data_IF_146879098558
#
_entry.id   IF_146879098558
#
_cell.length_a   1.000
_cell.length_b   1.000
_cell.length_c   1.000
_cell.angle_alpha   90.00
_cell.angle_beta   90.00
_cell.angle_gamma   90.00
#
_symmetry.space_group_name_H-M   'P 1'
#
loop_
_entity.id
_entity.type
_entity.pdbx_description
1 polymer ?
#
# COMPACT_ATOMS: atom_id res chain seq x y z
N UNK A 1 -8.57 3.48 -16.12
CA UNK A 1 -8.51 1.77 -16.29
C UNK A 1 -7.57 1.54 -16.98
N UNK A 2 -6.40 0.95 -15.75
CA UNK A 2 -5.18 0.01 -16.13
C UNK A 2 -6.08 -0.90 -15.94
N UNK A 3 -6.26 -2.12 -17.35
CA UNK A 3 -6.36 -3.18 -17.51
C UNK A 3 -5.11 -3.94 -16.88
N UNK A 4 -5.68 -4.87 -15.49
CA UNK A 4 -4.64 -5.40 -14.81
C UNK A 4 -4.30 -6.51 -16.19
N UNK A 5 -2.80 -6.30 -16.05
CA UNK A 5 -2.07 -7.38 -17.38
C UNK A 5 -1.89 -8.54 -17.03
N UNK A 6 -3.12 -9.40 -17.84
CA UNK A 6 -2.81 -11.30 -17.49
C UNK A 6 -1.78 -11.46 -16.99
N UNK A 7 -1.04 -12.67 -16.42
CA UNK A 7 0.14 -13.26 -16.05
C UNK A 7 0.70 -13.61 -17.20
N UNK A 8 -0.03 -14.35 -17.62
CA UNK A 8 0.37 -14.46 -19.38
C UNK A 8 0.77 -13.08 -20.49
N UNK A 9 -0.27 -12.52 -20.49
CA UNK A 9 0.35 -10.47 -21.16
C UNK A 9 1.42 -10.18 -20.52
N UNK A 10 1.62 -10.05 -19.33
CA UNK A 10 2.61 -9.99 -18.01
C UNK A 10 3.95 -10.35 -18.70
N UNK A 11 4.35 -11.67 -18.51
CA UNK A 11 5.30 -12.71 -19.31
C UNK A 11 5.71 -11.87 -20.34
N UNK A 12 4.79 -12.42 -21.92
CA UNK A 12 5.14 -11.72 -23.13
C UNK A 12 5.65 -10.27 -22.88
N UNK A 13 5.11 -9.15 -22.50
CA UNK A 13 5.67 -7.94 -22.10
C UNK A 13 7.30 -8.02 -21.64
N UNK A 14 7.11 -8.75 -20.87
CA UNK A 14 8.77 -9.26 -19.76
C UNK A 14 9.98 -9.33 -21.17
N UNK A 15 8.75 -10.24 -21.67
CA UNK A 15 10.22 -11.45 -22.78
C UNK A 15 10.37 -10.77 -23.94
N UNK A 16 9.17 -9.40 -24.37
CA UNK A 16 9.47 -8.48 -24.95
C UNK A 16 10.54 -7.14 -25.16
N UNK A 17 10.30 -6.70 -23.82
CA UNK A 17 11.01 -5.39 -22.99
C UNK A 17 12.69 -6.26 -22.57
N UNK A 18 13.09 -7.85 -22.23
CA UNK A 18 14.21 -7.65 -22.21
C UNK A 18 15.00 -8.64 -23.28
N UNK A 19 14.07 -8.43 -24.70
CA UNK A 19 15.03 -8.67 -25.86
C UNK A 19 15.22 -10.26 -25.82
N UNK A 20 13.95 -11.03 -25.39
CA UNK A 20 14.03 -12.23 -25.22
C UNK A 20 14.55 -13.05 -24.19
N UNK A 21 14.82 -12.34 -22.72
CA UNK A 21 15.59 -13.21 -21.69
C UNK A 21 16.99 -12.52 -21.23
N UNK A 22 17.35 -11.91 -22.44
CA UNK A 22 19.21 -11.32 -21.84
C UNK A 22 18.96 -10.01 -21.34
N UNK A 23 18.94 -9.55 -20.36
CA UNK A 23 18.58 -8.01 -19.25
C UNK A 23 20.03 -7.34 -19.93
N UNK A 24 20.64 -8.45 -21.07
CA UNK A 24 22.69 -7.16 -21.13
C UNK A 24 22.05 -6.17 -21.60
N UNK A 25 21.14 -5.80 -22.41
CA UNK A 25 20.82 -4.88 -23.26
C UNK A 25 20.19 -3.61 -23.02
N UNK A 26 19.33 -3.83 -21.52
CA UNK A 26 18.83 -2.75 -21.17
C UNK A 26 19.41 -1.90 -20.21
N UNK A 27 18.83 -0.88 -20.24
CA UNK A 27 19.32 0.33 -19.10
C UNK A 27 18.71 0.59 -17.84
N UNK A 28 19.55 1.01 -16.81
CA UNK A 28 18.81 0.70 -15.18
C UNK A 28 17.35 1.68 -15.05
N UNK A 29 16.89 2.44 -16.06
CA UNK A 29 15.41 2.89 -15.80
C UNK A 29 14.80 2.19 -16.29
N UNK A 30 14.73 1.14 -17.24
CA UNK A 30 13.89 -0.15 -17.84
C UNK A 30 13.94 -0.94 -16.80
N UNK A 31 15.13 -1.33 -16.27
CA UNK A 31 15.59 -2.76 -15.69
C UNK A 31 14.68 -2.40 -14.42
N UNK A 32 14.86 -1.40 -13.07
CA UNK A 32 13.77 -0.57 -12.19
C UNK A 32 12.53 -0.64 -12.50
N UNK A 33 12.04 -0.10 -14.03
CA UNK A 33 10.94 0.37 -13.89
C UNK A 33 9.96 -1.11 -14.60
N UNK A 34 10.43 -2.41 -14.64
CA UNK A 34 9.55 -3.27 -14.98
C UNK A 34 9.63 -4.60 -13.38
N UNK A 35 10.14 -4.23 -12.77
CA UNK A 35 10.09 -4.88 -11.71
C UNK A 35 8.57 -5.37 -11.20
N UNK A 36 7.47 -4.01 -11.18
CA UNK A 36 6.46 -4.30 -10.72
C UNK A 36 5.30 -5.17 -11.06
N UNK A 37 5.97 -5.07 -12.98
CA UNK A 37 4.96 -6.17 -13.31
C UNK A 37 5.95 -8.01 -13.77
N UNK A 38 7.22 -7.88 -13.16
CA UNK A 38 8.41 -9.16 -12.68
C UNK A 38 7.15 -9.85 -11.34
N UNK A 39 7.41 -8.56 -10.82
CA UNK A 39 6.21 -9.44 -9.14
C UNK A 39 4.82 -9.44 -9.51
N UNK A 40 3.95 -9.08 -10.13
CA UNK A 40 2.75 -9.65 -10.39
C UNK A 40 2.76 -11.37 -11.09
N UNK A 41 3.87 -11.48 -11.83
CA UNK A 41 4.09 -13.02 -12.17
C UNK A 41 4.94 -13.82 -10.91
N UNK A 42 6.00 -13.47 -9.74
CA UNK A 42 5.83 -14.15 -8.84
C UNK A 42 7.88 -14.33 -9.68
N UNK A 43 8.02 -14.22 -10.48
CA UNK A 43 9.59 -14.45 -11.14
C UNK A 43 10.53 -13.68 -10.19
N UNK A 44 11.17 -14.04 -8.59
CA UNK A 44 11.88 -13.79 -7.86
C UNK A 44 13.51 -13.78 -8.65
N UNK A 45 13.92 -14.83 -9.21
CA UNK A 45 15.39 -14.58 -9.71
C UNK A 45 15.45 -13.69 -10.96
N UNK A 46 14.21 -13.44 -11.47
CA UNK A 46 14.51 -12.16 -12.86
C UNK A 46 14.52 -11.01 -11.84
N UNK A 47 13.96 -10.71 -10.83
CA UNK A 47 14.31 -9.41 -10.00
C UNK A 47 15.22 -9.18 -9.65
N UNK A 48 15.60 -10.73 -9.07
CA UNK A 48 17.05 -10.11 -8.64
C UNK A 48 18.11 -10.03 -9.56
N UNK A 49 17.99 -10.67 -10.71
CA UNK A 49 19.00 -9.92 -11.63
C UNK A 49 18.93 -8.76 -12.18
N UNK A 50 17.76 -8.54 -12.21
CA UNK A 50 17.51 -7.39 -12.76
C UNK A 50 18.22 -5.85 -11.68
N UNK A 51 17.71 -5.74 -10.78
CA UNK A 51 18.56 -5.41 -9.64
C UNK A 51 19.63 -5.33 -9.54
N UNK A 52 20.56 -6.54 -9.64
CA UNK A 52 21.65 -6.43 -9.80
C UNK A 52 22.49 -5.84 -11.17
N UNK A 53 21.65 -6.05 -12.36
CA UNK A 53 21.76 -5.48 -13.68
C UNK A 53 21.81 -3.83 -13.45
N UNK A 54 20.54 -3.69 -12.77
CA UNK A 54 20.70 -2.42 -13.01
C UNK A 54 21.82 -0.99 -12.01
N UNK A 55 22.26 -2.07 -10.81
CA UNK A 55 23.49 -1.22 -10.22
C UNK A 55 24.34 -1.86 -11.06
N UNK A 56 25.11 -2.35 -12.11
CA UNK A 56 26.23 -2.35 -12.87
C UNK A 56 26.22 -1.67 -13.86
N UNK A 57 24.99 -1.43 -14.56
CA UNK A 57 25.20 -0.25 -15.66
C UNK A 57 24.21 0.94 -15.30
N UNK A 58 24.34 1.48 -14.13
CA UNK A 58 23.68 2.90 -13.27
C UNK A 58 25.12 3.99 -14.30
N UNK A 59 24.72 4.78 -14.58
CA UNK A 59 25.42 6.32 -15.46
C UNK A 59 25.46 6.99 -14.42
N UNK A 60 24.80 7.62 -13.63
CA UNK A 60 24.70 8.52 -12.99
C UNK A 60 24.62 8.28 -11.30
N UNK A 61 24.31 9.28 -10.46
CA UNK A 61 24.36 8.87 -9.23
C UNK A 61 22.58 8.72 -8.72
N UNK A 62 21.94 9.16 -9.59
CA UNK A 62 20.66 9.20 -9.01
C UNK A 62 20.04 7.93 -9.48
N UNK A 63 20.74 7.25 -10.58
CA UNK A 63 20.31 5.54 -11.23
C UNK A 63 20.98 4.83 -9.92
N UNK A 64 22.17 4.78 -10.01
CA UNK A 64 23.22 4.55 -8.67
C UNK A 64 22.06 4.05 -7.31
N UNK A 65 21.30 5.48 -7.26
CA UNK A 65 20.66 6.03 -5.87
C UNK A 65 19.09 4.97 -5.87
N UNK A 66 18.55 5.01 -7.32
CA UNK A 66 17.44 3.66 -7.15
C UNK A 66 17.56 2.93 -7.36
N UNK A 67 18.54 2.37 -8.04
CA UNK A 67 19.45 0.54 -7.86
C UNK A 67 19.60 0.25 -6.19
N UNK A 68 20.30 0.72 -5.65
CA UNK A 68 20.20 1.15 -4.67
C UNK A 68 19.39 0.70 -3.67
N UNK A 69 18.25 1.55 -3.77
CA UNK A 69 17.34 1.96 -3.02
C UNK A 69 16.24 0.35 -3.38
N UNK A 70 15.78 -0.31 -4.21
CA UNK A 70 15.26 -1.47 -4.39
C UNK A 70 16.16 -2.77 -4.34
N UNK A 71 17.57 -2.68 -3.77
CA UNK A 71 18.62 -3.91 -3.63
C UNK A 71 18.06 -3.45 -2.15
N UNK A 72 18.11 -2.48 -1.24
CA UNK A 72 17.90 -2.55 0.37
C UNK A 72 16.82 -3.39 0.62
N UNK A 73 14.96 -2.75 -0.27
CA UNK A 73 14.49 -2.98 -0.33
C UNK A 73 13.70 -4.31 0.06
N UNK A 74 14.47 -4.89 -1.14
CA UNK A 74 14.63 -6.41 -0.93
C UNK A 74 15.30 -7.10 -0.02
N UNK A 75 16.75 -6.90 0.26
CA UNK A 75 17.41 -7.65 0.73
C UNK A 75 17.58 -7.34 2.45
N UNK A 76 16.34 -6.99 2.55
CA UNK A 76 16.48 -6.33 4.29
C UNK A 76 17.36 -5.41 5.25
N UNK A 77 17.76 -4.08 3.77
CA UNK A 77 18.70 -3.41 4.44
C UNK A 77 18.20 -2.52 5.73
N UNK A 78 19.19 -2.42 6.68
CA UNK A 78 18.80 -1.53 8.01
C UNK A 78 18.00 -0.16 7.72
N UNK A 79 17.36 0.23 8.38
CA UNK A 79 16.61 1.62 9.10
C UNK A 79 17.93 2.65 8.41
N UNK A 80 19.01 2.38 9.36
CA UNK A 80 20.02 3.04 9.26
C UNK A 80 20.63 3.27 7.96
N UNK A 81 20.31 2.35 6.70
CA UNK A 81 21.17 2.05 5.75
C UNK A 81 20.05 2.96 4.81
N UNK A 82 18.40 2.61 4.69
CA UNK A 82 17.45 3.54 4.48
C UNK A 82 18.10 5.20 4.41
N UNK A 83 18.22 5.25 6.01
CA UNK A 83 18.44 6.70 6.07
C UNK A 83 19.62 7.20 5.58
N UNK A 84 20.65 6.92 5.57
CA UNK A 84 22.05 7.18 4.89
C UNK A 84 21.64 7.16 3.57
N UNK A 85 21.36 6.52 2.73
CA UNK A 85 20.49 7.19 1.25
C UNK A 85 19.52 8.35 1.18
N UNK A 86 18.99 8.26 1.83
CA UNK A 86 17.99 9.45 1.90
C UNK A 86 18.47 10.49 2.29
N UNK A 87 19.40 10.68 3.30
CA UNK A 87 20.79 12.13 3.69
C UNK A 87 21.32 11.93 2.03
N UNK A 88 22.52 11.12 1.49
CA UNK A 88 22.91 11.34 -0.01
C UNK A 88 21.81 11.72 -1.06
N UNK A 89 20.62 10.96 -1.10
CA UNK A 89 19.52 11.36 -2.48
C UNK A 89 19.26 13.37 -2.34
N UNK A 90 19.03 13.46 -1.02
CA UNK A 90 18.58 15.22 -0.97
C UNK A 90 19.42 15.92 -1.02
N UNK A 91 21.07 15.41 -1.34
CA UNK A 91 22.11 16.13 -1.74
C UNK A 91 22.66 16.03 -2.87
N UNK A 92 21.89 15.01 -3.88
CA UNK A 92 22.10 15.25 -5.44
C UNK A 92 21.45 16.22 -5.94
N UNK A 93 22.17 16.80 -7.38
CA UNK A 93 21.14 17.61 -8.20
C UNK A 93 20.02 17.16 -9.16
N UNK A 94 18.23 17.27 -8.72
CA UNK A 94 17.26 16.45 -9.17
C UNK A 94 16.92 15.47 -8.11
N UNK A 95 17.65 15.10 -7.47
CA UNK A 95 17.39 13.98 -6.16
C UNK A 95 16.10 14.00 -5.16
N UNK A 96 15.31 15.07 -5.19
CA UNK A 96 13.78 14.91 -4.63
C UNK A 96 12.81 13.88 -4.98
N UNK A 97 13.20 13.68 -5.99
CA UNK A 97 11.59 12.22 -6.81
C UNK A 97 12.23 10.77 -5.27
N UNK A 98 14.04 11.07 -5.83
CA UNK A 98 14.14 9.49 -4.89
C UNK A 98 14.79 9.64 -3.43
N UNK A 99 14.81 10.79 -2.87
CA UNK A 99 14.49 11.57 -1.57
C UNK A 99 13.41 11.35 -1.02
N UNK A 100 12.69 12.02 -1.66
CA UNK A 100 11.09 11.58 -1.26
C UNK A 100 10.35 10.13 -1.12
N UNK A 101 10.80 9.07 -2.32
CA UNK A 101 10.86 7.51 -1.82
C UNK A 101 11.12 7.51 -1.16
N UNK A 102 12.51 7.64 -0.42
CA UNK A 102 13.50 6.78 0.40
C UNK A 102 13.13 7.16 1.65
N UNK A 103 12.89 8.33 1.96
CA UNK A 103 12.30 8.98 3.48
C UNK A 103 10.55 8.66 3.33
N UNK A 104 9.82 8.27 2.78
CA UNK A 104 8.51 7.85 2.52
C UNK A 104 8.85 6.00 3.61
N UNK A 105 9.85 5.52 2.57
CA UNK A 105 9.93 3.93 2.91
C UNK A 105 10.65 3.91 4.27
N UNK A 106 11.57 4.82 4.22
CA UNK A 106 12.16 5.17 5.57
C UNK A 106 10.83 4.84 7.34
N UNK A 107 10.54 5.89 6.72
CA UNK A 107 9.12 5.88 8.07
C UNK A 107 7.83 4.89 8.23
N UNK A 108 7.85 4.44 6.79
CA UNK A 108 7.21 3.03 6.76
C UNK A 108 7.98 1.13 7.76
N UNK A 109 9.61 2.02 7.90
CA UNK A 109 10.04 0.88 8.47
C UNK A 109 9.99 1.07 9.99
N UNK A 110 9.95 2.84 10.38
CA UNK A 110 10.12 3.01 12.08
C UNK A 110 8.80 3.05 12.23
N UNK A 111 7.55 2.90 11.37
CA UNK A 111 6.45 2.90 11.82
C UNK A 111 6.36 0.80 12.15
N UNK A 112 7.00 0.09 11.61
CA UNK A 112 6.94 -1.21 11.68
C UNK A 112 8.02 -1.85 13.09
N UNK A 113 8.46 -0.82 13.66
CA UNK A 113 9.12 -0.88 15.05
C UNK A 113 8.68 0.27 16.00
N UNK A 114 7.08 0.78 15.66
CA UNK A 114 6.50 1.24 16.36
C UNK A 114 7.14 2.64 17.13
N UNK A 115 8.04 3.23 16.20
CA UNK A 115 8.98 4.26 16.29
C UNK A 115 8.40 5.70 15.41
N UNK A 116 6.44 6.21 15.86
CA UNK A 116 6.36 7.27 15.56
C UNK A 116 6.43 8.68 14.96
N UNK A 117 7.44 8.94 15.99
CA UNK A 117 8.47 10.19 16.16
C UNK A 117 9.37 10.50 14.98
N UNK A 118 10.15 9.22 15.03
CA UNK A 118 10.74 9.43 14.04
C UNK A 118 9.99 9.20 12.63
N UNK A 119 8.88 8.08 12.45
CA UNK A 119 8.14 7.95 11.39
C UNK A 119 7.44 9.66 10.67
N UNK A 120 7.14 10.11 11.66
CA UNK A 120 6.40 11.70 11.22
C UNK A 120 7.45 12.26 10.70
N UNK A 121 8.84 12.75 11.32
CA UNK A 121 9.91 13.57 11.22
C UNK A 121 10.26 12.80 9.66
N UNK A 122 10.27 11.91 9.43
CA UNK A 122 11.12 10.94 8.16
C UNK A 122 9.92 11.38 7.00
N UNK A 123 8.51 11.59 7.08
CA UNK A 123 7.57 11.17 6.00
C UNK A 123 7.33 12.94 5.98
N UNK A 124 7.30 13.82 6.97
CA UNK A 124 6.93 15.00 6.76
C UNK A 124 8.27 15.84 5.71
N UNK A 125 9.16 15.04 5.74
CA UNK A 125 10.41 15.53 4.91
C UNK A 125 10.33 14.44 3.71
N UNK A 126 9.40 13.83 3.89
CA UNK A 126 8.93 13.23 2.27
C UNK A 126 8.20 14.39 1.55
N UNK A 127 6.86 14.70 2.05
CA UNK A 127 6.01 15.34 1.80
C UNK A 127 6.51 16.82 1.44
N UNK A 128 7.51 17.25 1.98
CA UNK A 128 7.71 18.66 1.94
C UNK A 128 8.28 18.76 0.10
N UNK A 129 9.06 17.72 0.28
CA UNK A 129 9.81 16.96 -1.48
C UNK A 129 8.53 16.94 -2.34
N UNK A 130 8.17 15.75 -2.09
CA UNK A 130 6.77 15.56 -3.42
C UNK A 130 5.92 16.76 -3.51
N UNK A 131 5.82 17.51 -2.42
CA UNK A 131 4.84 18.92 -2.94
C UNK A 131 5.98 19.96 -3.65
N UNK A 132 7.37 20.08 -3.42
CA UNK A 132 8.13 20.35 -4.57
C UNK A 132 8.50 20.30 -5.93
N UNK A 133 8.10 18.74 -5.84
CA UNK A 133 8.01 18.06 -6.88
C UNK A 133 6.79 17.94 -8.09
N UNK A 134 5.81 18.30 -7.53
CA UNK A 134 4.39 18.24 -7.57
C UNK A 134 3.98 16.78 -7.71
N UNK A 135 4.22 16.00 -7.15
CA UNK A 135 4.18 14.81 -6.39
C UNK A 135 2.96 14.14 -6.27
N UNK A 136 1.53 14.74 -6.64
CA UNK A 136 0.30 14.49 -5.92
C UNK A 136 -0.06 13.34 -5.31
N UNK A 137 0.34 11.84 -5.67
CA UNK A 137 0.09 10.47 -5.50
C UNK A 137 0.89 10.08 -4.26
N UNK A 138 2.12 10.81 -4.60
CA UNK A 138 3.26 10.54 -3.01
C UNK A 138 2.65 11.34 -1.69
N UNK A 139 2.18 12.57 -2.07
CA UNK A 139 1.51 13.11 -1.04
C UNK A 139 0.60 12.26 -0.55
N UNK A 140 -1.11 11.96 -1.24
CA UNK A 140 -1.50 11.43 -0.65
C UNK A 140 -1.28 9.80 0.29
N UNK A 141 -0.10 9.17 -0.24
CA UNK A 141 0.81 8.31 0.45
C UNK A 141 1.37 8.66 1.50
N UNK A 142 1.97 9.75 1.73
CA UNK A 142 2.48 10.66 3.23
C UNK A 142 1.75 10.99 3.98
N UNK A 143 0.61 11.59 3.69
CA UNK A 143 -0.42 11.78 4.15
C UNK A 143 -1.16 10.21 4.58
N UNK A 144 -1.08 9.20 4.47
CA UNK A 144 -1.62 7.92 4.98
C UNK A 144 -1.00 7.66 5.80
N UNK A 145 0.61 7.80 6.16
CA UNK A 145 1.48 7.43 7.08
C UNK A 145 1.09 8.35 7.80
N UNK A 146 1.14 9.54 7.51
CA UNK A 146 0.80 10.60 8.92
C UNK A 146 -0.60 9.86 9.66
N UNK A 147 -1.37 10.00 8.81
CA UNK A 147 -2.85 9.30 9.68
C UNK A 147 -2.39 8.01 10.37
N UNK A 148 -1.56 7.36 9.95
CA UNK A 148 -1.26 6.03 10.64
C UNK A 148 -0.14 5.85 11.76
N UNK A 149 0.70 7.36 11.88
CA UNK A 149 1.10 7.77 13.04
C UNK A 149 0.19 7.90 13.84
N UNK A 150 -0.56 8.68 14.05
CA UNK A 150 -1.51 9.47 14.98
C UNK A 150 -2.91 8.35 15.09
N UNK A 151 -3.39 7.62 14.39
CA UNK A 151 -3.64 6.12 14.82
C UNK A 151 -2.93 5.78 15.99
N UNK A 152 -1.40 4.98 15.99
CA UNK A 152 -0.53 4.46 16.85
C UNK A 152 -0.14 4.97 18.16
N UNK A 153 -0.62 7.04 17.75
CA UNK A 153 -0.92 7.67 19.02
C UNK A 153 -1.93 7.68 19.86
N UNK A 154 -3.16 7.13 19.35
CA UNK A 154 -4.83 7.61 19.56
C UNK A 154 -5.20 8.63 19.10
N UNK A 155 -4.19 9.78 18.39
CA UNK A 155 -4.60 11.28 17.91
C UNK A 155 -5.59 10.53 16.77
N UNK A 156 -7.10 10.64 17.36
CA UNK A 156 -8.27 10.30 15.99
C UNK A 156 -8.23 11.59 15.23
N UNK A 157 -8.36 12.64 16.09
CA UNK A 157 -8.59 13.77 15.26
C UNK A 157 -7.69 14.36 13.85
N UNK A 158 -6.59 13.92 14.17
CA UNK A 158 -5.22 14.06 13.83
C UNK A 158 -5.70 13.23 12.38
N UNK A 159 -5.99 12.00 12.66
CA UNK A 159 -6.25 11.45 11.99
C UNK A 159 -7.29 11.37 10.76
N UNK A 160 -8.26 11.45 11.46
CA UNK A 160 -9.22 12.59 10.60
C UNK A 160 -8.67 13.63 9.68
N UNK A 161 -8.23 14.49 9.94
CA UNK A 161 -7.70 15.92 9.57
C UNK A 161 -6.69 15.33 8.02
N UNK A 162 -5.93 13.52 8.04
CA UNK A 162 -5.41 13.85 6.92
C UNK A 162 -5.23 12.75 6.08
N UNK A 163 -6.82 11.78 6.83
CA UNK A 163 -7.64 10.98 5.65
C UNK A 163 -8.47 11.88 4.67
N UNK A 164 -9.24 13.05 5.27
CA UNK A 164 -10.33 14.17 4.90
C UNK A 164 -9.18 14.56 3.59
N UNK A 165 -8.05 14.83 4.25
CA UNK A 165 -7.37 15.33 2.84
C UNK A 165 -7.19 14.69 1.93
N UNK A 166 -6.88 13.78 2.37
CA UNK A 166 -6.36 12.41 1.24
C UNK A 166 -7.93 12.12 0.25
N UNK A 167 -9.47 12.16 1.06
CA UNK A 167 -10.02 12.22 0.13
C UNK A 167 -10.21 12.83 -1.04
N UNK A 168 -10.21 14.60 -0.52
CA UNK A 168 -10.24 15.19 -1.09
C UNK A 168 -9.36 15.74 -2.68
N UNK A 169 -8.26 15.15 -2.18
CA UNK A 169 -7.28 14.74 -3.15
C UNK A 169 -7.59 13.62 -4.53
N UNK A 170 -7.50 12.59 -3.76
CA UNK A 170 -8.54 11.51 -4.43
C UNK A 170 -9.23 12.01 -5.44
N UNK A 171 -10.73 12.61 -5.07
CA UNK A 171 -11.75 13.49 -5.67
C UNK A 171 -10.85 14.21 -6.85
N UNK A 172 -10.54 15.08 -6.68
CA UNK A 172 -9.54 15.98 -7.40
C UNK A 172 -8.69 15.11 -8.79
N UNK A 173 -7.67 14.14 -8.22
CA UNK A 173 -6.97 13.45 -9.38
C UNK A 173 -8.00 12.46 -10.16
N UNK A 174 -9.15 12.15 -9.68
CA UNK A 174 -10.02 11.32 -9.90
C UNK A 174 -9.73 9.89 -10.01
N UNK A 175 -8.88 9.29 -8.75
CA UNK A 175 -8.20 8.40 -8.62
C UNK A 175 -9.04 7.26 -7.52
N UNK A 176 -9.99 6.41 -8.31
CA UNK A 176 -11.08 5.88 -7.57
C UNK A 176 -10.05 4.92 -6.61
N UNK A 177 -9.01 4.82 -6.61
CA UNK A 177 -8.54 3.48 -6.17
C UNK A 177 -7.96 4.32 -4.90
N UNK A 178 -7.41 5.37 -4.56
CA UNK A 178 -7.15 6.36 -3.62
C UNK A 178 -8.31 6.68 -2.90
N UNK A 179 -9.25 7.23 -3.69
CA UNK A 179 -10.51 7.48 -2.90
C UNK A 179 -10.94 6.26 -1.83
N UNK A 180 -10.88 4.75 -2.56
CA UNK A 180 -11.53 3.67 -1.76
C UNK A 180 -11.10 3.79 -0.68
N UNK A 181 -9.52 3.64 -0.58
CA UNK A 181 -8.38 3.67 0.42
C UNK A 181 -8.53 4.72 1.91
N UNK A 182 -8.84 5.89 1.10
CA UNK A 182 -9.05 7.16 2.31
C UNK A 182 -10.29 6.81 2.75
N UNK A 183 -11.50 6.31 2.32
CA UNK A 183 -12.71 6.10 3.00
C UNK A 183 -12.64 4.97 3.97
N UNK A 184 -12.08 4.01 3.83
CA UNK A 184 -11.40 3.22 4.98
C UNK A 184 -10.91 3.62 6.40
N UNK A 185 -10.01 4.42 5.99
CA UNK A 185 -8.88 5.06 7.15
C UNK A 185 -9.77 5.95 7.66
N UNK A 186 -10.81 6.57 6.77
CA UNK A 186 -11.38 7.75 7.60
C UNK A 186 -12.83 7.06 8.69
N UNK A 187 -13.47 5.73 7.62
CA UNK A 187 -14.35 4.93 8.34
C UNK A 187 -13.53 4.45 9.54
N UNK A 188 -12.16 4.12 10.14
CA UNK A 188 -11.65 3.46 10.96
C UNK A 188 -11.57 4.04 12.26
N UNK A 189 -10.87 5.61 11.60
CA UNK A 189 -10.82 6.67 12.64
C UNK A 189 -11.96 7.44 13.09
N UNK A 190 -13.26 7.03 12.69
CA UNK A 190 -14.33 7.16 13.43
C UNK A 190 -15.12 6.04 14.00
N UNK A 191 -14.66 4.90 13.50
CA UNK A 191 -15.70 3.48 14.58
C UNK A 191 -14.29 3.77 15.95
N UNK A 192 -13.09 4.18 16.36
CA UNK A 192 -12.08 4.42 16.69
C UNK A 192 -12.71 5.46 17.75
N UNK A 193 -13.47 6.48 17.24
CA UNK A 193 -14.16 7.83 18.11
C UNK A 193 -16.24 6.97 18.74
N UNK A 194 -16.11 6.20 18.35
CA UNK A 194 -17.44 5.61 18.63
C UNK A 194 -18.94 6.19 17.67
N UNK A 195 -18.37 6.76 16.40
CA UNK A 195 -19.44 7.17 15.73
C UNK A 195 -19.47 5.82 14.29
N UNK A 196 -20.38 4.90 15.11
CA UNK A 196 -20.20 3.82 14.21
C UNK A 196 -21.16 4.00 13.20
N UNK A 197 -22.02 4.82 13.01
CA UNK A 197 -23.27 5.00 11.70
C UNK A 197 -22.57 5.12 11.06
N UNK A 198 -21.28 6.68 10.96
CA UNK A 198 -20.63 7.02 10.35
C UNK A 198 -19.00 6.73 9.88
N UNK A 199 -18.97 5.69 10.62
CA UNK A 199 -17.68 5.01 10.28
C UNK A 199 -18.29 3.57 9.03
N UNK A 200 -19.63 3.12 9.12
CA UNK A 200 -20.26 1.92 8.37
C UNK A 200 -20.65 2.83 7.23
N UNK A 201 -20.90 3.92 6.84
CA UNK A 201 -21.22 4.77 5.52
C UNK A 201 -19.98 4.65 5.30
N UNK A 202 -19.14 4.86 5.24
CA UNK A 202 -17.69 5.23 5.15
C UNK A 202 -17.02 3.78 4.51
N UNK A 203 -17.34 2.84 5.32
CA UNK A 203 -17.19 1.42 4.71
C UNK A 203 -17.66 0.43 3.93
N UNK A 204 -18.90 1.05 4.10
CA UNK A 204 -19.80 0.34 2.66
C UNK A 204 -19.57 1.53 1.55
N UNK A 205 -19.04 2.85 1.62
CA UNK A 205 -18.88 3.69 0.36
C UNK A 205 -17.58 2.84 0.08
N UNK A 206 -16.80 2.35 0.15
CA UNK A 206 -15.33 1.89 0.22
C UNK A 206 -15.52 0.26 0.08
N UNK A 207 -16.45 -0.32 0.12
CA UNK A 207 -16.69 -1.77 -0.07
C UNK A 207 -17.39 -1.31 -1.65
N UNK A 208 -18.02 -0.45 -2.18
CA UNK A 208 -18.81 -0.49 -3.09
C UNK A 208 -18.05 -0.27 -4.53
N UNK A 209 -16.78 0.76 -3.78
CA UNK A 209 -16.31 1.33 -4.82
C UNK A 209 -15.28 0.15 -4.79
N UNK A 210 -14.33 -0.75 -3.78
CA UNK A 210 -13.52 -1.84 -4.22
C UNK A 210 -14.38 -3.07 -5.27
N UNK A 211 -15.74 -3.32 -4.97
CA UNK A 211 -16.50 -4.26 -5.97
C UNK A 211 -16.54 -3.68 -7.20
N UNK A 212 -16.21 -2.45 -7.47
CA UNK A 212 -16.31 -1.76 -9.04
C UNK A 212 -15.08 -1.74 -9.56
N UNK A 213 -14.11 -1.79 -8.53
CA UNK A 213 -13.17 -1.97 -9.07
C UNK A 213 -12.10 -3.42 -9.09
N UNK A 214 -13.01 -3.94 -8.66
CA UNK A 214 -12.42 -5.63 -8.61
C UNK A 214 -11.35 -5.65 -7.72
N UNK A 215 -11.13 -4.69 -6.86
CA UNK A 215 -10.00 -4.82 -6.08
C UNK A 215 -10.52 -5.76 -4.78
N UNK A 216 -9.51 -6.99 -4.60
CA UNK A 216 -10.29 -8.21 -3.61
C UNK A 216 -9.29 -7.29 -2.28
N UNK A 217 -8.29 -6.86 -2.21
CA UNK A 217 -7.57 -5.76 -0.81
C UNK A 217 -8.48 -5.32 -0.43
N UNK A 218 -9.22 -4.52 -1.34
CA UNK A 218 -10.09 -3.32 -1.05
C UNK A 218 -11.09 -3.34 -0.03
N UNK A 219 -11.53 -4.94 -0.62
CA UNK A 219 -13.05 -6.05 -0.33
C UNK A 219 -12.92 -6.20 0.86
N UNK A 220 -11.72 -6.69 1.23
CA UNK A 220 -11.41 -7.02 2.40
C UNK A 220 -11.40 -5.86 3.49
N UNK A 221 -10.72 -5.20 3.04
CA UNK A 221 -10.67 -4.32 4.34
C UNK A 221 -12.12 -3.71 4.76
N UNK A 222 -12.54 -3.33 3.64
CA UNK A 222 -14.00 -2.54 3.81
C UNK A 222 -14.86 -3.44 4.73
N UNK A 223 -14.86 -4.58 4.04
CA UNK A 223 -16.06 -5.97 4.75
C UNK A 223 -15.14 -5.98 6.41
N UNK A 224 -13.94 -6.13 6.48
CA UNK A 224 -13.45 -6.55 7.65
C UNK A 224 -13.46 -5.20 8.60
N UNK A 225 -13.95 -4.03 8.73
CA UNK A 225 -14.42 -2.63 9.21
C UNK A 225 -15.58 -2.56 10.02
N UNK A 226 -16.36 -3.05 8.43
CA UNK A 226 -18.14 -3.40 8.57
C UNK A 226 -18.42 -4.78 9.46
N UNK A 227 -17.48 -6.03 9.63
CA UNK A 227 -17.99 -6.73 10.17
C UNK A 227 -16.97 -6.63 11.52
N UNK A 228 -16.38 -5.91 11.80
CA UNK A 228 -16.17 -5.02 13.45
C UNK A 228 -17.02 -4.22 13.79
N UNK A 229 -17.53 -3.58 13.15
CA UNK A 229 -18.87 -2.64 13.65
C UNK A 229 -19.78 -3.50 13.84
N UNK A 230 -20.42 -4.59 13.88
CA UNK A 230 -21.34 -5.64 13.22
C UNK A 230 -21.12 -6.19 15.36
N UNK A 231 -19.63 -6.75 14.79
CA UNK A 231 -19.47 -7.16 16.69
C UNK A 231 -19.70 -6.75 17.81
N UNK A 232 -19.39 -5.26 17.05
CA UNK A 232 -19.69 -4.14 18.29
C UNK A 232 -20.69 -4.03 18.72
N UNK A 233 -21.98 -3.92 17.40
CA UNK A 233 -23.36 -4.03 18.02
C UNK A 233 -23.96 -5.55 18.11
N UNK A 234 -23.28 -6.54 18.27
CA UNK A 234 -23.71 -7.95 18.58
C UNK A 234 -24.37 -8.66 17.38
N UNK A 235 -24.02 -8.12 16.30
CA UNK A 235 -25.04 -8.32 15.11
C UNK A 235 -24.18 -9.54 14.10
N UNK A 236 -23.89 -10.48 14.83
CA UNK A 236 -22.76 -11.98 14.35
C UNK A 236 -23.29 -12.01 13.54
N UNK A 237 -24.27 -12.65 13.49
CA UNK A 237 -24.90 -13.25 11.48
C UNK A 237 -24.47 -11.96 10.68
N UNK A 238 -24.14 -10.94 10.66
CA UNK A 238 -24.21 -9.17 9.98
C UNK A 238 -22.57 -9.34 9.75
N UNK A 239 -21.94 -9.96 10.33
CA UNK A 239 -20.49 -9.37 10.55
C UNK A 239 -20.00 -11.33 9.83
N UNK A 240 -21.13 -12.44 10.14
CA UNK A 240 -20.31 -13.72 9.41
C UNK A 240 -20.95 -13.81 7.98
N UNK A 241 -22.44 -13.31 7.63
CA UNK A 241 -22.12 -12.28 6.23
C UNK A 241 -21.17 -11.96 5.52
N UNK A 242 -20.74 -10.60 5.72
CA UNK A 242 -20.10 -9.74 5.19
C UNK A 242 -18.21 -10.25 4.85
N UNK A 243 -18.09 -11.16 5.75
CA UNK A 243 -16.76 -11.82 5.62
C UNK A 243 -16.98 -12.93 4.81
N UNK A 244 -17.73 -13.60 4.70
CA UNK A 244 -18.20 -14.65 4.00
C UNK A 244 -18.12 -14.66 2.39
N UNK A 245 -19.15 -13.13 2.16
CA UNK A 245 -19.06 -12.29 0.65
C UNK A 245 -17.44 -12.40 0.48
N UNK A 246 -16.34 -11.83 1.28
CA UNK A 246 -15.57 -11.52 0.77
C UNK A 246 -14.24 -12.64 0.67
N UNK A 247 -14.74 -13.71 1.32
CA UNK A 247 -14.63 -14.76 1.43
C UNK A 247 -14.32 -15.91 -0.18
N UNK A 248 -15.52 -15.70 -0.59
CA UNK A 248 -16.20 -15.88 -1.56
C UNK A 248 -15.57 -15.15 -2.96
N UNK A 249 -15.52 -13.95 -2.36
CA UNK A 249 -14.37 -13.40 -3.68
C UNK A 249 -12.95 -13.61 -3.98
N UNK A 250 -12.23 -14.07 -2.99
CA UNK A 250 -11.17 -14.59 -3.25
C UNK A 250 -11.51 -16.45 -3.31
N UNK A 251 -12.28 -16.89 -3.36
CA UNK A 251 -12.49 -18.30 -4.18
C UNK A 251 -12.29 -18.14 -5.82
N UNK A 252 -13.33 -17.26 -5.64
CA UNK A 252 -13.86 -16.84 -7.23
C UNK A 252 -12.63 -16.29 -8.17
N UNK A 253 -11.71 -15.53 -7.41
CA UNK A 253 -10.92 -14.97 -8.43
C UNK A 253 -9.07 -16.06 -8.27
N UNK A 254 -9.79 -17.10 -7.52
CA UNK A 254 -8.46 -18.49 -7.55
C UNK A 254 -7.38 -18.09 -6.77
N UNK A 255 -7.84 -16.91 -6.00
CA UNK A 255 -6.41 -15.86 -5.34
C UNK A 255 -6.38 -16.59 -3.57
N UNK A 256 -5.19 -16.80 -2.87
CA UNK A 256 -5.45 -17.67 -1.90
C UNK A 256 -5.97 -16.21 -0.94
N UNK A 257 -7.06 -16.87 -0.04
CA UNK A 257 -7.69 -15.91 0.97
C UNK A 257 -6.62 -16.20 2.36
N UNK A 258 -6.35 -15.14 3.00
CA UNK A 258 -5.72 -14.26 4.11
C UNK A 258 -5.95 -15.64 5.04
N UNK A 259 -4.79 -16.09 5.91
CA UNK A 259 -5.35 -16.85 6.73
C UNK A 259 -6.07 -16.24 8.10
N UNK A 260 -6.01 -15.05 8.23
CA UNK A 260 -6.80 -13.72 9.38
C UNK A 260 -8.59 -13.98 8.95
N UNK A 261 -8.41 -13.94 8.02
CA UNK A 261 -9.52 -14.46 7.44
C UNK A 261 -10.62 -15.42 7.82
N UNK A 262 -9.67 -16.51 7.39
CA UNK A 262 -10.46 -17.84 7.41
C UNK A 262 -10.76 -18.08 9.37
N UNK A 263 -9.54 -17.70 9.85
CA UNK A 263 -9.49 -17.15 11.78
C UNK A 263 -11.13 -16.97 12.45
N UNK A 264 -11.12 -15.91 11.36
CA UNK A 264 -12.40 -15.09 11.81
C UNK A 264 -13.33 -15.46 11.64
N UNK A 265 -13.56 -16.49 10.37
CA UNK A 265 -14.50 -16.91 10.18
C UNK A 265 -15.50 -18.09 10.94
N UNK A 266 -13.97 -18.73 11.06
CA UNK A 266 -14.54 -20.13 12.05
C UNK A 266 -14.78 -19.55 13.07
N UNK A 267 -14.04 -18.63 14.01
CA UNK A 267 -14.26 -18.00 15.07
C UNK A 267 -16.23 -17.52 15.52
N UNK A 268 -16.51 -16.72 14.02
CA UNK A 268 -17.98 -16.56 14.00
C UNK A 268 -19.02 -17.49 13.61
N UNK A 269 -18.81 -18.61 13.21
CA UNK A 269 -19.27 -19.74 12.96
C UNK A 269 -19.45 -20.80 14.40
N UNK A 270 -18.22 -20.69 15.50
CA UNK A 270 -18.22 -21.24 16.69
C UNK A 270 -19.40 -20.94 17.42
N UNK A 271 -19.60 -19.24 17.35
CA UNK A 271 -19.75 -18.73 18.60
C UNK A 271 -21.33 -18.80 18.45
N UNK A 272 -21.90 -19.26 17.13
CA UNK A 272 -23.50 -19.41 16.83
C UNK A 272 -23.96 -20.85 17.39
N UNK A 273 -23.29 -21.60 17.75
CA UNK A 273 -23.06 -22.96 18.61
C UNK A 273 -23.26 -23.15 19.57
N UNK A 274 -23.17 -22.25 20.05
CA UNK A 274 -22.90 -21.70 21.72
C UNK A 274 -23.93 -21.04 22.29
N UNK A 275 -24.83 -20.03 21.19
CA UNK A 275 -26.30 -19.78 21.91
C UNK A 275 -27.41 -20.48 21.61
N UNK A 276 -27.08 -21.31 21.06
CA UNK A 276 -28.52 -22.50 21.06
C UNK A 276 -28.75 -23.39 21.97
#
# INVERSE_FOLDING_TARGET
MAEEVSPEKAKEIIEMLTGGGSIDSINTSLALGILPLVDSIGDHDLIERLVEHAQKVAVDDIEKGWSRFEHLKRNAGSIDDIAELAFHAESLEKGEPLAAAVLHHHALMLLSIEDTESAQTSVRRSLTLRESIGDKEGTVYGLAVLSRCARMNQDWDSAIVHDTRRLEMAMDMKNDVLHMEALADVGHAQASLGELATASEMYQESLDLAKRLEHPAGVLVASWGLADLAEIETRYDDALLVLSDAMHLFMQLGIPAPDLLKKRLHALTSLDGEVK
#
